data_IF_127156571794
#
_entry.id   IF_127156571794
#
_cell.length_a   1.000
_cell.length_b   1.000
_cell.length_c   1.000
_cell.angle_alpha   90.00
_cell.angle_beta   90.00
_cell.angle_gamma   90.00
#
_symmetry.space_group_name_H-M   'P 1'
#
loop_
_entity.id
_entity.type
_entity.pdbx_description
1 polymer ?
#
# COMPACT_ATOMS: atom_id res chain seq x y z
N UNK A 1 -33.89 -83.15 -48.63
CA UNK A 1 -33.80 -82.25 -49.39
C UNK A 1 -34.20 -80.87 -48.37
N UNK A 2 -33.67 -79.52 -48.52
CA UNK A 2 -34.36 -78.05 -48.36
C UNK A 2 -33.97 -77.43 -47.03
N UNK A 3 -32.64 -77.16 -45.86
CA UNK A 3 -32.99 -75.58 -46.04
C UNK A 3 -34.02 -74.90 -45.80
N UNK A 4 -33.81 -74.47 -44.08
CA UNK A 4 -33.76 -72.31 -43.70
C UNK A 4 -33.25 -72.43 -42.26
N UNK A 5 -32.21 -72.19 -42.58
CA UNK A 5 -31.58 -70.49 -41.89
C UNK A 5 -32.86 -69.55 -41.07
N UNK A 6 -31.95 -69.70 -39.45
CA UNK A 6 -31.73 -68.59 -39.34
C UNK A 6 -32.94 -67.18 -38.35
N UNK A 7 -32.88 -67.32 -36.93
CA UNK A 7 -31.84 -65.33 -36.41
C UNK A 7 -31.90 -65.72 -35.54
N UNK A 8 -30.24 -65.73 -34.89
CA UNK A 8 -30.18 -65.03 -33.06
C UNK A 8 -30.44 -63.51 -33.79
N UNK A 9 -30.49 -62.93 -32.51
CA UNK A 9 -30.45 -61.77 -32.27
C UNK A 9 -31.55 -60.72 -31.52
N UNK A 10 -30.91 -59.73 -30.40
CA UNK A 10 -30.15 -59.30 -29.70
C UNK A 10 -30.14 -58.80 -28.41
N UNK A 11 -29.15 -59.11 -27.38
CA UNK A 11 -28.73 -58.84 -26.24
C UNK A 11 -27.62 -58.07 -26.24
N UNK A 12 -26.92 -57.82 -27.19
CA UNK A 12 -25.89 -56.77 -26.96
C UNK A 12 -25.95 -55.78 -27.41
N UNK A 13 -27.32 -54.97 -27.29
CA UNK A 13 -27.58 -53.25 -27.49
C UNK A 13 -27.44 -52.36 -26.22
N UNK A 14 -27.85 -53.53 -24.75
CA UNK A 14 -28.57 -52.76 -24.27
C UNK A 14 -27.06 -52.46 -22.67
N UNK A 15 -26.20 -53.33 -22.63
CA UNK A 15 -25.26 -53.02 -22.13
C UNK A 15 -24.35 -52.01 -22.46
N UNK A 16 -23.97 -51.81 -23.98
CA UNK A 16 -23.11 -51.09 -24.37
C UNK A 16 -23.32 -49.42 -24.05
N UNK A 17 -24.83 -48.87 -23.80
CA UNK A 17 -25.05 -48.15 -23.54
C UNK A 17 -25.31 -47.62 -21.77
N UNK A 18 -25.75 -48.42 -21.56
CA UNK A 18 -25.47 -48.48 -20.03
C UNK A 18 -23.77 -47.92 -19.51
N UNK A 19 -22.84 -48.61 -19.75
CA UNK A 19 -21.39 -48.46 -20.23
C UNK A 19 -21.12 -47.16 -20.21
N UNK A 20 -21.43 -46.82 -21.26
CA UNK A 20 -20.99 -45.50 -21.66
C UNK A 20 -21.89 -44.21 -20.77
N UNK A 21 -23.02 -44.45 -20.46
CA UNK A 21 -23.57 -43.45 -18.98
C UNK A 21 -22.81 -43.37 -18.44
N UNK A 22 -22.45 -44.52 -17.57
CA UNK A 22 -21.57 -44.24 -16.30
C UNK A 22 -20.30 -43.85 -16.87
N UNK A 23 -19.52 -44.30 -17.85
CA UNK A 23 -18.10 -43.08 -17.80
C UNK A 23 -18.43 -41.53 -18.28
N UNK A 24 -19.56 -41.05 -18.75
CA UNK A 24 -20.09 -39.96 -18.79
C UNK A 24 -19.77 -39.30 -17.52
N UNK A 25 -20.73 -39.93 -16.94
CA UNK A 25 -21.16 -39.27 -15.50
C UNK A 25 -19.84 -39.11 -14.53
N UNK A 26 -18.99 -39.99 -14.74
CA UNK A 26 -17.68 -40.59 -13.63
C UNK A 26 -16.55 -39.56 -14.18
N UNK A 27 -16.54 -38.99 -15.55
CA UNK A 27 -15.18 -37.71 -16.14
C UNK A 27 -15.45 -36.39 -15.92
N UNK A 28 -17.16 -36.37 -15.45
CA UNK A 28 -17.63 -34.60 -15.09
C UNK A 28 -17.15 -34.50 -14.07
N UNK A 29 -17.16 -35.04 -13.15
CA UNK A 29 -16.28 -34.66 -11.46
C UNK A 29 -14.93 -34.44 -11.26
N UNK A 30 -14.03 -34.91 -12.06
CA UNK A 30 -12.61 -34.93 -12.05
C UNK A 30 -12.07 -33.72 -12.75
N UNK A 31 -12.67 -32.71 -13.57
CA UNK A 31 -12.57 -31.89 -14.06
C UNK A 31 -12.54 -29.71 -14.19
N UNK A 32 -13.12 -29.85 -12.50
CA UNK A 32 -13.41 -28.51 -11.54
C UNK A 32 -13.11 -28.56 -10.59
N UNK A 33 -12.04 -29.16 -10.08
CA UNK A 33 -10.95 -28.54 -8.87
C UNK A 33 -9.49 -27.52 -9.78
N UNK A 34 -10.64 -26.51 -10.40
CA UNK A 34 -9.31 -25.37 -10.75
C UNK A 34 -9.29 -24.78 -8.79
N UNK A 35 -7.91 -25.41 -8.26
CA UNK A 35 -7.24 -24.97 -7.37
C UNK A 35 -7.07 -23.60 -8.05
N UNK A 36 -8.03 -22.08 -8.07
CA UNK A 36 -7.87 -21.14 -7.73
C UNK A 36 -6.32 -20.42 -7.07
N UNK A 37 -5.15 -20.40 -8.23
CA UNK A 37 -4.28 -19.79 -7.84
C UNK A 37 -4.65 -18.14 -7.00
N UNK A 38 -5.02 -18.58 -5.79
CA UNK A 38 -4.84 -17.09 -5.65
C UNK A 38 -4.08 -16.16 -5.79
N UNK A 39 -4.97 -15.06 -6.06
CA UNK A 39 -4.04 -14.40 -7.32
C UNK A 39 -3.21 -13.53 -6.28
N UNK A 40 -2.01 -14.05 -5.90
CA UNK A 40 -0.99 -13.17 -5.30
C UNK A 40 -0.42 -11.72 -5.87
N UNK A 41 -1.72 -10.79 -5.72
CA UNK A 41 -1.51 -9.34 -6.11
C UNK A 41 -1.75 -8.14 -5.28
N UNK A 42 -0.78 -7.76 -5.06
CA UNK A 42 -0.97 -6.55 -3.89
C UNK A 42 -2.47 -5.87 -4.59
N UNK A 43 -3.34 -5.49 -3.51
CA UNK A 43 -4.47 -4.99 -3.76
C UNK A 43 -5.09 -3.65 -2.55
N UNK A 44 -5.51 -3.13 -3.01
CA UNK A 44 -5.89 -1.55 -2.32
C UNK A 44 -8.14 -1.70 -2.01
N UNK A 45 -8.67 -1.90 -1.37
CA UNK A 45 -10.08 -1.81 -1.27
C UNK A 45 -10.10 -0.16 -0.22
N UNK A 46 -11.29 -0.04 -1.23
CA UNK A 46 -11.55 1.53 -0.90
C UNK A 46 -13.03 1.15 -0.47
N UNK A 47 -13.80 1.82 0.96
CA UNK A 47 -15.03 1.78 1.43
C UNK A 47 -15.22 3.31 0.97
N UNK A 48 -16.33 3.69 0.89
CA UNK A 48 -16.94 5.00 1.38
C UNK A 48 -17.79 4.55 2.91
N UNK A 49 -17.51 5.55 3.89
CA UNK A 49 -17.99 5.82 4.52
C UNK A 49 -19.38 6.76 5.16
N UNK A 50 -20.41 6.17 4.74
CA UNK A 50 -21.56 7.48 5.18
C UNK A 50 -21.53 8.14 6.50
N UNK A 51 -21.83 9.13 6.78
CA UNK A 51 -22.50 9.94 7.78
C UNK A 51 -23.45 9.12 8.29
N UNK A 52 -23.62 8.33 9.36
CA UNK A 52 -24.92 7.95 9.91
C UNK A 52 -24.53 8.20 11.26
N UNK A 53 -25.57 7.71 11.91
CA UNK A 53 -25.69 7.82 13.95
C UNK A 53 -24.77 6.85 14.42
N UNK A 54 -24.58 5.90 13.36
CA UNK A 54 -24.19 4.45 13.99
C UNK A 54 -22.36 5.02 13.70
N UNK A 55 -21.93 5.80 12.50
CA UNK A 55 -20.07 6.20 12.76
C UNK A 55 -19.40 6.31 13.25
N UNK A 56 -18.08 5.74 13.67
CA UNK A 56 -17.42 6.05 14.74
C UNK A 56 -17.38 7.60 15.06
N UNK A 57 -17.42 7.83 16.39
CA UNK A 57 -17.24 9.30 16.96
C UNK A 57 -15.82 9.94 16.41
N UNK A 58 -14.40 9.71 16.09
CA UNK A 58 -13.14 9.96 15.62
C UNK A 58 -13.34 10.08 14.05
N UNK A 59 -14.58 9.71 13.82
CA UNK A 59 -14.77 10.13 12.14
C UNK A 59 -16.16 10.65 12.04
N UNK A 60 -16.80 11.28 13.44
CA UNK A 60 -17.76 12.81 13.39
C UNK A 60 -17.28 14.03 13.58
N UNK A 61 -16.71 14.35 12.37
CA UNK A 61 -16.16 16.08 12.19
C UNK A 61 -18.08 16.27 11.51
N UNK A 62 -18.71 17.06 12.66
CA UNK A 62 -19.46 18.40 11.86
C UNK A 62 -19.80 19.15 10.37
N UNK A 63 -18.31 19.32 10.15
CA UNK A 63 -17.28 19.82 8.94
C UNK A 63 -16.83 19.11 7.97
N UNK A 64 -17.39 18.07 7.21
CA UNK A 64 -16.56 16.98 6.29
C UNK A 64 -16.86 17.99 4.99
N UNK A 65 -15.96 18.24 4.60
CA UNK A 65 -15.94 18.64 2.97
C UNK A 65 -15.52 17.82 1.92
N UNK A 66 -15.45 17.86 0.60
CA UNK A 66 -15.33 17.31 -0.25
C UNK A 66 -13.68 16.68 -0.51
N UNK A 67 -12.82 15.71 -0.03
CA UNK A 67 -11.42 15.91 -0.20
C UNK A 67 -10.37 16.32 -1.55
N UNK A 68 -11.61 16.34 -2.52
CA UNK A 68 -11.28 17.08 -4.12
C UNK A 68 -11.13 18.75 -3.86
N UNK A 69 -11.83 19.45 -2.72
CA UNK A 69 -12.20 21.16 -2.81
C UNK A 69 -10.39 20.55 -1.26
N UNK A 70 -10.58 20.20 -0.80
CA UNK A 70 -9.20 20.50 -0.16
C UNK A 70 -7.90 20.47 -0.84
N UNK A 71 -7.81 19.42 -1.67
CA UNK A 71 -6.47 19.09 -3.02
C UNK A 71 -6.20 19.96 -3.81
N UNK A 72 -7.32 20.15 -4.67
CA UNK A 72 -7.73 20.85 -5.98
C UNK A 72 -7.75 22.48 -5.59
N UNK A 73 -7.67 22.76 -4.66
CA UNK A 73 -7.78 24.57 -3.91
C UNK A 73 -6.63 25.04 -5.23
N UNK A 74 -7.30 26.19 -6.35
CA UNK A 74 -7.04 27.11 -7.24
C UNK A 74 -6.67 26.50 -8.17
N UNK A 75 -6.58 25.59 -8.55
CA UNK A 75 -6.80 24.95 -10.57
C UNK A 75 -7.26 25.23 -11.10
N UNK A 76 -7.14 25.76 -12.05
CA UNK A 76 -8.42 25.35 -13.48
C UNK A 76 -9.11 23.73 -14.14
N UNK A 77 -10.58 24.03 -14.28
CA UNK A 77 -11.29 22.96 -14.30
C UNK A 77 -10.69 22.36 -15.80
N UNK A 78 -9.82 21.31 -16.37
CA UNK A 78 -9.99 20.71 -17.66
C UNK A 78 -9.09 19.38 -17.08
N UNK A 79 -8.78 18.44 -18.09
CA UNK A 79 -8.29 17.10 -17.92
C UNK A 79 -7.18 17.53 -17.03
N UNK A 80 -6.55 18.50 -16.85
CA UNK A 80 -5.63 18.46 -16.07
C UNK A 80 -5.94 18.25 -14.56
N UNK A 81 -7.18 18.41 -14.12
CA UNK A 81 -7.39 18.25 -12.80
C UNK A 81 -7.29 16.86 -11.87
N UNK A 82 -7.46 16.00 -12.58
CA UNK A 82 -7.03 14.45 -12.38
C UNK A 82 -5.52 13.74 -12.25
N UNK A 83 -4.95 14.60 -13.29
CA UNK A 83 -3.28 14.51 -13.53
C UNK A 83 -2.68 15.64 -11.95
N UNK A 84 -3.25 16.66 -11.55
CA UNK A 84 -2.66 17.54 -10.74
C UNK A 84 -3.07 16.58 -9.25
N UNK A 85 -4.39 16.21 -9.22
CA UNK A 85 -4.87 15.09 -7.98
C UNK A 85 -3.76 14.13 -7.87
N UNK A 86 -3.91 13.61 -8.84
CA UNK A 86 -3.02 12.18 -8.73
C UNK A 86 -1.19 13.06 -8.12
N UNK A 87 -0.50 14.24 -9.20
CA UNK A 87 0.23 14.58 -8.72
C UNK A 87 0.26 14.80 -6.89
N UNK A 88 -0.36 15.40 -6.46
CA UNK A 88 -0.52 16.02 -5.22
C UNK A 88 -0.40 15.10 -4.61
N UNK A 89 -1.02 13.83 -4.47
CA UNK A 89 -1.30 12.79 -3.75
C UNK A 89 0.16 12.11 -3.46
N UNK A 90 0.48 11.99 -4.71
CA UNK A 90 2.11 11.25 -5.11
C UNK A 90 3.40 12.19 -3.86
N UNK A 91 3.23 13.65 -4.22
CA UNK A 91 3.59 14.84 -3.15
C UNK A 91 3.23 14.61 -1.84
N UNK A 92 2.25 14.08 -1.44
CA UNK A 92 2.04 14.13 -0.21
C UNK A 92 2.73 12.73 0.68
N UNK A 93 2.38 11.75 -0.17
CA UNK A 93 3.10 10.48 0.11
C UNK A 93 4.82 10.35 -0.11
N UNK A 94 4.83 11.65 -0.35
CA UNK A 94 7.12 11.26 -0.17
C UNK A 94 7.73 11.82 1.45
N UNK A 95 6.21 12.67 2.15
CA UNK A 95 7.29 13.37 3.66
C UNK A 95 6.05 11.56 4.47
N UNK A 96 5.29 11.04 4.24
CA UNK A 96 4.79 10.34 4.98
C UNK A 96 5.27 8.82 4.72
N UNK A 97 6.44 8.13 6.09
CA UNK A 97 6.80 6.97 5.95
C UNK A 97 6.11 6.45 7.09
N UNK A 98 7.63 5.33 7.50
CA UNK A 98 7.32 4.19 8.66
C UNK A 98 8.74 4.80 9.44
N UNK A 99 8.68 4.53 10.70
CA UNK A 99 10.57 4.48 11.11
C UNK A 99 11.01 3.10 11.21
N UNK A 100 12.00 3.08 10.65
CA UNK A 100 13.05 1.75 10.26
C UNK A 100 13.57 1.76 11.39
N UNK A 101 13.35 0.65 12.68
CA UNK A 101 13.76 0.39 13.94
C UNK A 101 15.41 -0.32 13.40
N UNK A 102 15.43 -1.19 12.31
CA UNK A 102 16.69 -1.58 12.14
C UNK A 102 17.97 -1.08 12.31
N UNK A 103 18.36 0.08 11.72
CA UNK A 103 19.41 1.19 11.81
C UNK A 103 19.53 2.10 12.19
N UNK A 104 20.18 2.45 13.07
CA UNK A 104 20.18 3.92 14.39
C UNK A 104 20.11 5.45 13.31
N UNK A 105 19.85 5.06 12.09
CA UNK A 105 19.06 6.02 11.12
C UNK A 105 17.86 6.49 11.54
N UNK A 106 17.09 7.57 11.77
CA UNK A 106 16.16 7.91 10.79
C UNK A 106 15.77 8.21 9.94
N UNK A 107 15.55 7.18 9.14
CA UNK A 107 15.54 7.32 7.60
C UNK A 107 14.06 7.04 7.03
N UNK A 108 13.41 7.84 6.69
CA UNK A 108 11.94 7.72 6.51
C UNK A 108 11.40 6.41 5.47
N UNK A 109 11.38 5.61 5.76
CA UNK A 109 10.85 4.35 4.86
C UNK A 109 9.58 4.71 4.41
N UNK A 110 9.31 5.02 3.17
CA UNK A 110 8.08 5.59 2.53
C UNK A 110 6.58 3.94 2.63
N UNK A 111 5.79 4.32 3.38
CA UNK A 111 4.47 3.72 3.55
C UNK A 111 3.69 2.95 2.10
N UNK A 112 3.67 3.72 1.18
CA UNK A 112 3.51 3.16 0.12
C UNK A 112 4.07 3.33 -0.87
N UNK A 113 4.31 2.40 -1.91
CA UNK A 113 4.97 2.34 -3.39
C UNK A 113 4.70 3.53 -4.43
N UNK A 114 5.31 4.14 -5.31
CA UNK A 114 4.54 5.35 -6.33
C UNK A 114 3.33 4.96 -7.05
N UNK A 115 2.95 3.46 -7.37
CA UNK A 115 2.23 2.78 -8.24
C UNK A 115 1.32 2.99 -7.32
N UNK A 116 1.41 1.93 -5.99
CA UNK A 116 0.45 2.34 -4.90
C UNK A 116 -0.37 3.49 -4.50
N UNK A 117 0.12 4.28 -4.56
CA UNK A 117 -0.03 6.09 -4.29
C UNK A 117 -0.87 6.33 -5.00
N UNK A 118 -0.33 6.46 -6.74
CA UNK A 118 -1.28 6.53 -7.91
C UNK A 118 -2.63 6.05 -8.20
N UNK A 119 -2.79 4.47 -7.63
CA UNK A 119 -3.92 3.36 -8.03
C UNK A 119 -4.87 4.24 -7.02
N UNK A 120 -4.09 4.40 -5.49
CA UNK A 120 -5.04 4.83 -4.38
C UNK A 120 -5.39 6.17 -4.82
N UNK A 121 -4.59 6.84 -5.34
CA UNK A 121 -5.53 8.54 -6.11
C UNK A 121 -6.52 8.84 -6.85
N UNK A 122 -5.84 7.94 -8.16
CA UNK A 122 -7.18 7.72 -9.31
C UNK A 122 -8.66 6.83 -8.91
N UNK A 123 -8.28 6.12 -7.36
CA UNK A 123 -9.60 5.75 -7.22
C UNK A 123 -10.64 6.73 -6.20
N UNK A 124 -9.65 7.36 -5.34
CA UNK A 124 -9.97 8.69 -4.65
C UNK A 124 -10.64 9.73 -5.82
N UNK A 125 -10.07 10.40 -7.02
CA UNK A 125 -10.70 10.56 -7.54
C UNK A 125 -11.93 10.22 -8.32
N UNK A 126 -12.03 9.31 -8.92
CA UNK A 126 -13.32 8.47 -9.57
C UNK A 126 -14.14 8.58 -8.35
N UNK A 127 -14.38 8.12 -7.12
CA UNK A 127 -14.93 7.99 -6.03
C UNK A 127 -15.48 9.50 -5.88
N UNK A 128 -14.71 10.61 -5.72
CA UNK A 128 -15.51 12.07 -5.51
C UNK A 128 -16.35 11.99 -6.92
N UNK A 129 -15.86 11.89 -8.08
CA UNK A 129 -16.75 12.39 -8.93
C UNK A 129 -17.82 11.40 -9.38
N UNK A 130 -17.94 9.97 -8.96
CA UNK A 130 -19.03 9.31 -9.38
C UNK A 130 -20.45 8.91 -8.53
N UNK A 131 -19.87 9.88 -7.15
CA UNK A 131 -21.32 9.99 -6.13
C UNK A 131 -22.22 11.08 -6.42
N UNK A 132 -23.49 10.25 -6.14
CA UNK A 132 -24.37 11.12 -7.10
C UNK A 132 -25.18 12.03 -5.95
N UNK A 133 -24.90 12.62 -4.78
CA UNK A 133 -25.44 13.17 -3.81
C UNK A 133 -24.21 14.48 -3.32
N UNK A 134 -23.11 14.52 -4.52
CA UNK A 134 -22.17 15.75 -3.67
C UNK A 134 -22.02 15.73 -2.12
N UNK A 135 -22.33 14.87 -1.45
CA UNK A 135 -22.05 14.65 0.05
C UNK A 135 -20.58 14.83 0.22
N UNK A 136 -19.91 15.10 1.13
CA UNK A 136 -18.85 14.75 1.72
C UNK A 136 -18.61 13.69 2.48
N UNK A 137 -17.40 13.11 2.35
CA UNK A 137 -17.59 11.23 3.00
C UNK A 137 -15.94 11.23 3.31
N UNK A 138 -16.13 10.52 4.22
CA UNK A 138 -14.79 9.56 4.73
C UNK A 138 -14.41 8.48 4.44
N UNK A 139 -13.55 7.91 3.89
CA UNK A 139 -12.99 6.71 3.30
C UNK A 139 -11.89 6.10 4.06
N UNK A 140 -12.48 4.51 4.45
CA UNK A 140 -11.77 3.83 4.74
C UNK A 140 -10.84 3.38 3.58
N UNK A 141 -9.19 3.24 3.88
CA UNK A 141 -8.04 1.99 2.89
C UNK A 141 -7.91 1.07 3.34
N UNK A 142 -7.94 0.05 2.56
CA UNK A 142 -7.24 -1.18 3.27
C UNK A 142 -6.16 -1.74 2.38
N UNK A 143 -4.68 -1.46 2.67
CA UNK A 143 -4.00 -1.92 1.57
C UNK A 143 -3.66 -3.43 1.86
N UNK A 144 -3.19 -4.66 0.67
CA UNK A 144 -2.96 -5.58 0.90
C UNK A 144 -1.56 -5.51 0.86
N UNK A 145 -0.63 -6.44 1.24
CA UNK A 145 0.52 -6.70 0.40
C UNK A 145 1.29 -8.27 0.79
N UNK A 146 1.29 -8.83 -0.12
CA UNK A 146 1.47 -10.54 0.17
C UNK A 146 2.48 -10.75 0.33
N UNK A 147 2.79 -11.76 1.31
CA UNK A 147 4.03 -12.28 2.12
C UNK A 147 4.35 -13.34 0.98
N UNK A 148 5.98 -12.95 0.53
CA UNK A 148 6.57 -13.70 -0.66
C UNK A 148 7.32 -15.15 -0.53
N UNK A 149 7.01 -15.18 1.08
CA UNK A 149 7.16 -16.37 1.83
C UNK A 149 6.02 -17.38 1.96
N UNK A 150 5.17 -16.76 2.27
CA UNK A 150 4.05 -17.55 2.62
C UNK A 150 2.49 -17.06 1.86
N UNK A 151 2.46 -16.52 0.47
CA UNK A 151 1.53 -16.53 -0.56
C UNK A 151 0.28 -17.19 -0.15
N UNK A 152 -0.74 -16.67 -0.43
CA UNK A 152 -2.51 -16.83 0.09
C UNK A 152 -2.47 -17.53 1.73
N UNK A 153 -1.59 -17.74 2.06
CA UNK A 153 -1.09 -17.45 3.87
C UNK A 153 -1.53 -16.66 4.80
N UNK A 154 -0.61 -15.39 4.42
CA UNK A 154 0.08 -14.65 5.06
C UNK A 154 0.08 -13.16 4.27
N UNK A 155 -0.67 -12.16 4.73
CA UNK A 155 -0.25 -10.75 3.75
C UNK A 155 -0.11 -9.59 5.15
N UNK A 156 0.41 -8.51 4.72
CA UNK A 156 0.77 -7.37 5.16
C UNK A 156 -0.47 -6.46 5.00
N UNK A 157 -1.48 -5.89 6.27
CA UNK A 157 -1.97 -5.03 6.16
C UNK A 157 -2.11 -3.83 6.46
N UNK A 158 -2.29 -2.67 5.71
CA UNK A 158 -2.46 -1.50 6.35
C UNK A 158 -3.68 -0.96 6.16
N UNK A 159 -4.45 -0.15 7.46
CA UNK A 159 -5.49 0.26 7.25
C UNK A 159 -5.54 1.55 7.16
N UNK A 160 -5.93 2.91 6.89
CA UNK A 160 -6.05 4.05 7.26
C UNK A 160 -7.49 4.59 6.84
N UNK A 161 -7.75 5.75 7.46
CA UNK A 161 -9.13 6.65 7.04
C UNK A 161 -8.42 8.31 6.48
N UNK A 162 -9.36 8.46 5.29
CA UNK A 162 -9.16 9.91 4.83
C UNK A 162 -10.50 10.37 5.04
N UNK A 163 -10.13 11.78 5.87
CA UNK A 163 -11.31 12.39 5.64
C UNK A 163 -10.93 13.78 6.19
N UNK A 164 -11.98 14.90 5.54
CA UNK A 164 -11.43 16.20 5.77
C UNK A 164 -12.56 16.65 7.74
N UNK A 165 -11.77 17.73 8.30
CA UNK A 165 -12.19 18.54 8.84
C UNK A 165 -12.14 19.95 8.66
N UNK A 166 -12.74 20.48 9.43
CA UNK A 166 -12.33 22.39 9.15
C UNK A 166 -11.55 22.91 8.71
N UNK A 167 -10.51 22.04 9.35
CA UNK A 167 -9.02 22.71 9.05
C UNK A 167 -8.00 22.15 8.37
N UNK A 168 -8.36 20.86 7.79
CA UNK A 168 -7.48 20.29 6.96
C UNK A 168 -8.09 18.48 6.78
N UNK A 169 -7.18 17.88 5.76
CA UNK A 169 -7.23 16.93 4.93
C UNK A 169 -6.74 15.95 6.49
N UNK A 170 -7.64 14.80 6.77
CA UNK A 170 -7.04 14.04 7.64
C UNK A 170 -6.59 12.53 7.82
N UNK A 171 -5.22 12.02 7.63
CA UNK A 171 -5.15 10.65 7.15
C UNK A 171 -4.85 10.05 9.18
N UNK A 172 -5.69 9.11 9.20
CA UNK A 172 -5.27 8.53 10.44
C UNK A 172 -5.47 7.00 10.33
N UNK A 173 -3.93 6.39 10.79
CA UNK A 173 -3.34 5.27 10.67
C UNK A 173 -3.92 4.46 11.69
N UNK A 174 -5.16 3.43 11.16
CA UNK A 174 -5.97 2.46 12.21
C UNK A 174 -4.74 1.04 12.25
N UNK A 175 -3.96 0.96 11.15
CA UNK A 175 -3.11 -0.30 10.94
C UNK A 175 -2.03 0.29 10.26
N UNK A 176 -0.69 -0.47 10.38
CA UNK A 176 0.36 -0.37 9.37
C UNK A 176 0.86 -1.53 9.64
N UNK A 177 1.23 -2.36 8.19
CA UNK A 177 1.53 -3.55 7.95
C UNK A 177 1.93 -4.43 8.88
N UNK A 178 0.56 -4.31 9.40
CA UNK A 178 -0.06 -5.57 10.37
C UNK A 178 -0.03 -7.07 9.67
N UNK A 179 0.83 -8.23 10.49
CA UNK A 179 0.86 -9.29 9.84
C UNK A 179 -0.78 -9.90 9.94
N UNK A 180 -1.08 -10.44 9.08
CA UNK A 180 -1.94 -11.26 9.23
C UNK A 180 -2.20 -12.87 8.73
N UNK A 181 -2.26 -13.62 9.39
CA UNK A 181 -1.80 -15.15 9.27
C UNK A 181 -3.19 -16.14 9.42
N UNK A 182 -3.40 -16.51 8.09
CA UNK A 182 -4.75 -17.58 7.64
C UNK A 182 -4.46 -18.88 7.63
N UNK A 183 -5.17 -19.71 8.50
CA UNK A 183 -4.93 -21.10 8.16
C UNK A 183 -5.69 -21.82 7.39
N UNK A 184 -6.29 -21.15 5.93
CA UNK A 184 -6.14 -21.66 4.65
C UNK A 184 -6.46 -20.47 3.58
N UNK A 185 -6.38 -20.80 2.50
CA UNK A 185 -5.83 -19.80 1.47
C UNK A 185 -7.21 -18.63 2.05
N UNK A 186 -6.80 -17.78 2.01
CA UNK A 186 -7.60 -16.18 2.54
C UNK A 186 -8.81 -15.69 0.99
N UNK A 187 -9.68 -15.33 1.07
CA UNK A 187 -10.60 -14.87 0.23
C UNK A 187 -10.67 -12.95 0.44
N UNK A 188 -10.64 -12.42 -0.27
CA UNK A 188 -11.17 -10.63 -0.59
C UNK A 188 -11.94 -10.73 0.97
N UNK A 189 -13.06 -11.25 1.54
CA UNK A 189 -13.78 -11.16 2.68
C UNK A 189 -12.94 -11.14 3.74
N UNK A 190 -12.22 -12.54 4.03
CA UNK A 190 -11.69 -12.95 5.18
C UNK A 190 -10.58 -11.91 5.43
N UNK A 191 -9.69 -11.21 4.77
CA UNK A 191 -9.03 -10.15 4.83
C UNK A 191 -9.22 -8.53 5.32
N UNK A 192 -10.46 -8.49 4.25
CA UNK A 192 -10.99 -7.06 4.97
C UNK A 192 -11.68 -6.85 5.59
N UNK A 193 -12.12 -8.25 6.42
CA UNK A 193 -13.75 -8.25 7.70
C UNK A 193 -12.75 -9.18 8.71
N UNK A 194 -11.23 -9.19 8.08
CA UNK A 194 -9.91 -9.15 9.73
C UNK A 194 -10.45 -8.58 10.60
N UNK A 195 -10.44 -8.80 12.07
CA UNK A 195 -10.60 -8.14 13.27
C UNK A 195 -9.76 -6.81 13.38
N UNK A 196 -9.79 -5.44 13.11
CA UNK A 196 -8.92 -4.42 13.69
C UNK A 196 -8.48 -4.91 15.25
N UNK A 197 -7.17 -5.35 15.21
CA UNK A 197 -6.96 -5.29 16.47
C UNK A 197 -6.24 -3.76 16.59
N UNK A 198 -6.71 -3.47 18.48
CA UNK A 198 -5.87 -1.59 18.48
C UNK A 198 -4.41 -1.70 17.87
N UNK A 199 -3.58 -1.10 17.45
CA UNK A 199 -2.41 -1.10 17.46
C UNK A 199 -1.63 -0.92 18.34
N UNK A 200 -0.67 -1.78 18.80
CA UNK A 200 0.20 -2.16 19.52
C UNK A 200 0.94 -0.91 19.34
N UNK A 201 0.95 0.00 19.67
CA UNK A 201 1.57 1.08 19.99
C UNK A 201 3.17 0.81 20.28
N UNK A 202 4.14 0.66 19.24
CA UNK A 202 5.66 0.56 19.59
C UNK A 202 6.06 1.26 18.24
N UNK A 203 7.24 1.75 18.96
CA UNK A 203 7.83 2.90 17.81
C UNK A 203 8.30 2.09 16.23
N UNK A 204 8.01 1.00 15.97
CA UNK A 204 7.83 0.11 14.76
C UNK A 204 6.56 0.37 13.70
N UNK A 205 5.71 0.55 14.56
CA UNK A 205 4.24 1.33 13.81
C UNK A 205 3.74 2.81 14.09
N UNK A 206 4.52 3.38 13.67
CA UNK A 206 4.40 4.97 14.17
C UNK A 206 4.56 5.57 12.48
N UNK A 207 3.63 6.33 12.03
CA UNK A 207 3.73 6.99 11.04
C UNK A 207 4.85 7.94 11.14
N UNK A 208 5.85 8.32 10.51
CA UNK A 208 7.16 9.28 10.49
C UNK A 208 6.88 10.28 9.59
N UNK A 209 7.14 11.65 9.68
CA UNK A 209 6.99 12.60 9.21
C UNK A 209 8.74 13.10 8.75
N UNK A 210 8.76 13.81 7.48
CA UNK A 210 10.32 13.80 6.96
C UNK A 210 10.25 14.90 7.46
N UNK A 211 11.50 15.34 7.96
CA UNK A 211 11.79 16.91 8.38
C UNK A 211 12.07 17.80 7.29
N UNK A 212 12.47 17.54 6.13
CA UNK A 212 12.37 18.45 5.16
C UNK A 212 10.84 18.24 4.44
N UNK A 213 10.15 18.60 4.99
CA UNK A 213 8.65 18.76 4.24
C UNK A 213 8.18 20.16 4.20
N UNK A 214 7.37 20.26 3.37
CA UNK A 214 6.65 21.92 3.22
C UNK A 214 5.91 22.32 4.23
N UNK A 215 5.37 22.95 4.87
CA UNK A 215 4.48 23.75 5.91
C UNK A 215 3.18 23.28 5.54
N UNK A 216 2.33 22.86 6.88
CA UNK A 216 1.12 22.74 6.67
C UNK A 216 1.02 21.07 7.00
N UNK A 217 2.49 20.35 6.84
CA UNK A 217 1.91 18.62 6.84
C UNK A 217 2.72 18.41 8.72
N UNK A 218 1.23 18.35 9.28
CA UNK A 218 1.76 17.99 10.43
C UNK A 218 0.72 16.57 11.35
N UNK A 219 2.13 16.37 12.34
CA UNK A 219 1.06 15.37 13.49
C UNK A 219 -0.80 15.48 13.89
N UNK A 220 -1.63 15.57 14.00
CA UNK A 220 -2.97 15.90 14.69
C UNK A 220 -3.11 15.73 16.20
N UNK A 221 -2.40 16.41 16.66
CA UNK A 221 -2.93 16.66 18.24
C UNK A 221 -3.80 16.92 18.61
N UNK A 222 -4.40 15.25 19.43
CA UNK A 222 -5.97 15.50 19.92
C UNK A 222 -5.83 16.64 21.13
N UNK A 223 -4.33 16.98 21.87
CA UNK A 223 -4.45 17.56 22.99
C UNK A 223 -3.48 17.67 22.97
N UNK A 224 -2.73 18.89 24.35
CA UNK A 224 -1.62 19.64 24.65
C UNK A 224 -0.97 18.58 25.59
N UNK A 225 -1.67 18.10 26.27
CA UNK A 225 -0.93 16.17 27.30
C UNK A 225 -0.65 15.16 26.74
N UNK A 226 -1.11 14.84 25.20
CA UNK A 226 -0.84 13.35 24.92
C UNK A 226 -0.24 13.21 23.38
N UNK A 227 1.19 13.01 23.39
CA UNK A 227 2.26 13.11 22.38
C UNK A 227 2.11 11.35 21.27
N UNK A 228 0.69 10.75 22.04
CA UNK A 228 0.38 9.60 21.24
C UNK A 228 -0.43 8.93 20.38
N UNK A 229 -0.61 10.57 19.46
CA UNK A 229 -1.26 9.96 18.16
C UNK A 229 0.04 10.39 16.66
N UNK A 230 1.15 9.76 17.09
CA UNK A 230 2.24 9.65 15.64
C UNK A 230 1.50 9.13 14.10
N UNK A 231 0.23 8.25 14.47
CA UNK A 231 -0.14 7.53 13.50
C UNK A 231 -1.72 8.60 13.00
N UNK A 232 -1.76 10.21 13.03
CA UNK A 232 -2.45 10.71 12.74
C UNK A 232 -2.10 12.30 12.31
N UNK A 233 -2.04 12.23 10.86
CA UNK A 233 -1.92 13.69 9.99
C UNK A 233 -2.63 14.12 9.85
N UNK A 234 -2.77 15.52 9.89
CA UNK A 234 -3.41 16.48 9.31
C UNK A 234 -2.59 17.26 7.90
N UNK A 235 -3.27 17.40 7.19
CA UNK A 235 -2.57 17.96 5.62
C UNK A 235 -3.37 19.36 5.58
N UNK A 236 -2.90 20.39 6.21
CA UNK A 236 -3.72 21.90 6.41
C UNK A 236 -3.11 22.20 4.58
N UNK A 237 -4.62 23.18 4.25
CA UNK A 237 -4.41 24.10 2.75
C UNK A 237 -3.24 24.67 2.47
N UNK A 238 -2.39 25.16 3.43
CA UNK A 238 -0.96 25.50 3.15
C UNK A 238 -0.31 24.61 2.50
N UNK A 239 -0.29 23.27 2.81
CA UNK A 239 0.56 22.22 2.09
C UNK A 239 0.51 22.31 0.81
N UNK A 240 -0.54 22.36 0.30
CA UNK A 240 -1.44 22.69 -1.53
C UNK A 240 -0.38 23.38 -2.04
N UNK A 241 -0.43 24.62 -1.24
CA UNK A 241 0.03 26.22 -2.16
C UNK A 241 1.34 26.09 -1.49
N UNK A 242 2.39 25.49 -0.77
CA UNK A 242 3.28 25.80 -0.39
C UNK A 242 4.60 25.32 -1.36
N UNK A 243 5.65 26.16 -1.76
CA UNK A 243 6.54 25.85 -2.64
C UNK A 243 7.38 25.27 -1.53
N UNK A 244 7.92 24.03 -2.32
CA UNK A 244 8.83 23.22 -1.42
C UNK A 244 10.03 24.11 -0.85
N UNK A 245 10.42 23.79 0.37
CA UNK A 245 11.46 24.36 1.40
C UNK A 245 12.39 24.65 0.12
N UNK A 246 13.38 25.35 -0.37
CA UNK A 246 14.16 25.21 -1.24
C UNK A 246 14.98 25.06 -0.41
N UNK A 247 15.24 23.52 -0.51
CA UNK A 247 15.85 22.66 -1.01
C UNK A 247 16.83 22.79 -2.11
N UNK A 248 17.79 23.36 -2.44
CA UNK A 248 18.35 23.90 -3.67
C UNK A 248 18.12 22.36 -4.35
N UNK A 249 18.03 22.78 -5.53
CA UNK A 249 18.69 22.20 -6.48
C UNK A 249 19.82 21.25 -6.28
N UNK A 250 20.24 19.62 -6.22
CA UNK A 250 21.36 19.62 -6.43
C UNK A 250 21.90 19.70 -7.64
N UNK A 251 22.42 21.45 -7.43
CA UNK A 251 23.39 22.03 -8.55
C UNK A 251 24.57 20.83 -8.59
N UNK A 252 24.53 19.93 -9.67
CA UNK A 252 25.65 19.43 -10.26
C UNK A 252 27.02 19.37 -9.21
N UNK A 253 26.62 18.37 -8.21
CA UNK A 253 27.88 18.17 -7.25
C UNK A 253 29.28 18.66 -7.67
N UNK A 254 29.62 19.67 -7.36
CA UNK A 254 30.84 20.65 -8.08
C UNK A 254 31.68 19.71 -6.88
N UNK A 255 32.48 18.83 -7.31
CA UNK A 255 33.50 17.63 -6.60
C UNK A 255 34.22 18.72 -5.72
N UNK A 256 33.50 18.25 -4.33
CA UNK A 256 34.24 18.55 -3.00
C UNK A 256 35.75 18.14 -2.65
N UNK A 257 36.47 17.54 -3.11
CA UNK A 257 37.79 17.35 -2.69
C UNK A 257 37.66 16.75 -0.89
N UNK A 258 37.24 17.55 -0.34
CA UNK A 258 36.72 17.41 0.93
C UNK A 258 36.19 15.92 1.59
N UNK A 259 34.95 15.91 0.78
CA UNK A 259 34.21 14.58 1.20
C UNK A 259 34.86 13.46 0.72
N UNK A 260 35.84 13.11 -0.12
CA UNK A 260 36.82 11.97 -0.62
C UNK A 260 37.98 12.00 0.48
N UNK A 261 38.65 12.87 1.00
CA UNK A 261 39.48 12.43 2.24
C UNK A 261 38.82 12.40 3.61
N UNK A 262 37.61 12.90 3.50
CA UNK A 262 36.98 11.98 5.32
C UNK A 262 36.55 11.08 4.60
N UNK A 263 35.65 10.30 3.44
CA UNK A 263 35.98 8.88 3.35
C UNK A 263 36.81 8.23 3.33
N UNK A 264 38.43 8.43 2.77
CA UNK A 264 39.54 7.83 2.91
C UNK A 264 40.10 7.32 4.38
N UNK A 265 39.98 8.71 4.99
CA UNK A 265 40.66 8.31 6.27
C UNK A 265 39.29 7.35 7.35
N UNK A 266 38.21 7.34 7.34
CA UNK A 266 37.16 6.22 7.61
C UNK A 266 37.71 5.32 7.11
N UNK A 267 37.97 5.23 6.34
CA UNK A 267 38.76 3.50 5.14
C UNK A 267 39.64 3.26 6.11
N UNK A 268 40.39 3.90 6.18
CA UNK A 268 42.08 3.69 6.96
C UNK A 268 41.62 2.83 8.32
N UNK A 269 40.43 3.58 9.52
CA UNK A 269 40.40 3.91 10.54
C UNK A 269 39.65 2.35 10.10
N UNK A 270 39.01 2.02 9.17
CA UNK A 270 38.09 0.44 9.63
C UNK A 270 39.43 -0.82 9.56
N UNK A 271 40.29 -0.38 8.32
CA UNK A 271 41.22 -1.44 8.32
C UNK A 271 42.37 -1.59 9.49
N UNK A 272 42.28 -0.18 10.24
CA UNK A 272 43.21 -0.20 11.30
C UNK A 272 42.46 -1.39 12.63
N UNK A 273 41.31 -1.21 12.71
CA UNK A 273 40.04 -2.14 13.87
C UNK A 273 40.01 -3.33 12.83
N UNK A 274 40.55 -3.87 12.14
CA UNK A 274 40.47 -5.31 11.47
C UNK A 274 39.10 -5.50 10.70
N UNK A 275 37.82 -4.21 11.06
CA UNK A 275 36.87 -4.47 10.69
C UNK A 275 36.15 -4.87 8.90
N UNK A 276 37.47 -4.81 7.98
CA UNK A 276 37.16 -5.01 6.62
C UNK A 276 39.02 -5.37 6.37
N UNK A 277 38.93 -6.14 5.15
CA UNK A 277 39.90 -6.89 4.64
C UNK A 277 40.78 -5.59 4.24
N UNK A 278 41.99 -6.44 3.61
CA UNK A 278 43.00 -5.83 2.95
C UNK A 278 42.52 -5.42 1.74
N UNK A 279 42.23 -6.49 0.84
CA UNK A 279 41.48 -6.74 -0.53
C UNK A 279 40.17 -5.82 -0.28
N UNK A 280 39.48 -5.98 0.60
CA UNK A 280 37.55 -4.88 0.36
C UNK A 280 38.73 -2.91 0.77
N UNK A 281 39.78 -2.83 1.23
CA UNK A 281 40.47 -1.69 1.46
C UNK A 281 40.95 -0.92 0.09
N UNK A 282 41.41 -1.59 -0.79
CA UNK A 282 42.09 -1.18 -1.72
C UNK A 282 41.16 -1.31 -2.68
N UNK A 283 40.26 -2.36 -2.94
CA UNK A 283 38.97 -2.27 -4.02
C UNK A 283 38.04 -0.79 -3.49
N UNK A 284 37.42 -0.49 -2.36
CA UNK A 284 36.79 0.80 -2.33
C UNK A 284 37.84 1.68 -2.21
N UNK A 285 39.10 2.04 -1.86
CA UNK A 285 40.28 2.91 -1.99
C UNK A 285 40.21 3.20 -3.29
N UNK A 286 39.98 2.41 -4.46
CA UNK A 286 40.18 2.59 -5.88
C UNK A 286 38.81 3.31 -6.02
N UNK A 287 37.87 3.27 -6.01
CA UNK A 287 36.58 3.62 -6.29
C UNK A 287 36.15 5.18 -5.87
N UNK A 288 36.62 5.13 -4.26
CA UNK A 288 36.91 6.42 -4.01
C UNK A 288 37.72 7.91 -4.50
N UNK A 289 39.00 7.05 -5.17
CA UNK A 289 40.02 8.05 -6.09
C UNK A 289 39.25 8.24 -7.23
N UNK A 290 38.39 7.45 -7.82
CA UNK A 290 37.76 7.69 -9.23
C UNK A 290 37.13 8.34 -8.94
N UNK A 291 36.23 8.60 -8.03
CA UNK A 291 35.05 9.93 -7.78
C UNK A 291 35.75 11.21 -7.71
N UNK A 292 36.86 11.37 -7.84
CA UNK A 292 38.33 12.48 -7.32
C UNK A 292 37.96 12.99 -8.54
#
# INVERSE_FOLDING_TARGET
METSLRKVTPIKKIALKAFLLIFCVGVGCLSNQKKGMASVSDSIVFFYIHKSPETPLFLEPETWLPIASSILNGVHFDEDEKTEFNRRWQNLFKYIGISDSLVGTKELVRLFSEDEVRKLADMLYKAEQEIPDGTPKGYQVILKREDPIRPGLRIRRTIFYIHNNANCLVLDFGEIGQVVDFQTTYTLRDWILYPIQEPVTSSKNEVFLSEIRPAGLEYASTSAMNQKNQNRICVRPLFWIAKLPDGGTPANPQKTTKGAQERLKVLKELLEKRLITREEYERKKAEILKDL
#
